data_IF_901854021914
#
_entry.id   IF_901854021914
#
_cell.length_a   1.000
_cell.length_b   1.000
_cell.length_c   1.000
_cell.angle_alpha   90.00
_cell.angle_beta   90.00
_cell.angle_gamma   90.00
#
_symmetry.space_group_name_H-M   'P 1'
#
loop_
_entity.id
_entity.type
_entity.pdbx_description
1 polymer ?
#
# COMPACT_ATOMS: atom_id res chain seq x y z
N UNK A 1 -27.17 12.08 -17.66
CA UNK A 1 -27.76 10.98 -18.46
C UNK A 1 -29.05 10.91 -18.37
N UNK A 2 -29.91 11.03 -16.53
CA UNK A 2 -31.28 10.87 -16.76
C UNK A 2 -31.81 11.38 -17.24
N UNK A 3 -31.53 13.23 -17.02
CA UNK A 3 -32.14 14.04 -17.80
C UNK A 3 -32.36 14.04 -19.10
N UNK A 4 -31.82 14.00 -19.96
CA UNK A 4 -31.37 13.30 -21.05
C UNK A 4 -31.77 12.19 -21.70
N UNK A 5 -32.54 11.57 -21.18
CA UNK A 5 -33.61 10.09 -21.32
C UNK A 5 -32.08 8.80 -21.72
N UNK A 6 -31.14 8.94 -21.29
CA UNK A 6 -29.70 7.92 -21.80
C UNK A 6 -29.92 6.98 -20.51
N UNK A 7 -30.40 6.95 -19.49
CA UNK A 7 -30.33 6.12 -18.32
C UNK A 7 -31.50 5.88 -17.81
N UNK A 8 -32.28 4.94 -17.44
CA UNK A 8 -33.43 4.63 -16.88
C UNK A 8 -33.75 5.07 -15.07
N UNK A 9 -32.36 5.46 -14.29
CA UNK A 9 -32.41 5.97 -13.27
C UNK A 9 -31.48 6.86 -12.63
N UNK A 10 -31.84 7.65 -11.96
CA UNK A 10 -31.23 9.09 -11.14
C UNK A 10 -30.21 9.25 -10.14
N UNK A 11 -30.34 7.86 -10.13
CA UNK A 11 -29.13 7.60 -8.90
C UNK A 11 -28.40 6.07 -9.54
N UNK A 12 -27.00 6.46 -9.74
CA UNK A 12 -26.56 5.29 -10.26
C UNK A 12 -26.20 3.95 -9.51
N UNK A 13 -26.62 4.08 -8.03
CA UNK A 13 -26.28 2.55 -6.91
C UNK A 13 -27.04 2.45 -6.40
N UNK A 14 -27.89 1.31 -6.17
CA UNK A 14 -29.05 1.40 -5.11
C UNK A 14 -28.15 1.09 -3.69
N UNK A 15 -26.92 0.59 -3.89
CA UNK A 15 -26.49 0.13 -2.22
C UNK A 15 -24.87 0.68 -2.48
N UNK A 16 -24.19 1.32 -1.67
CA UNK A 16 -22.76 1.23 -1.90
C UNK A 16 -21.80 0.93 -0.66
N UNK A 17 -21.08 0.13 -0.75
CA UNK A 17 -20.54 -0.42 0.61
C UNK A 17 -18.83 0.02 0.59
N UNK A 18 -18.44 1.21 1.52
CA UNK A 18 -17.28 1.29 1.27
C UNK A 18 -16.16 0.22 1.87
N UNK A 19 -15.55 0.20 1.34
CA UNK A 19 -14.34 -1.19 1.63
C UNK A 19 -13.44 -0.39 2.23
N UNK A 20 -12.34 -0.79 3.43
CA UNK A 20 -11.81 0.02 4.58
C UNK A 20 -10.19 0.18 3.57
N UNK A 21 -9.40 1.25 4.06
CA UNK A 21 -7.96 1.30 4.04
C UNK A 21 -7.37 -0.01 3.75
N UNK A 22 -6.24 -0.22 3.42
CA UNK A 22 -5.20 -1.11 3.09
C UNK A 22 -4.20 -0.51 4.45
N UNK A 23 -3.47 -1.07 4.85
CA UNK A 23 -2.33 -0.25 5.48
C UNK A 23 -1.20 -1.03 5.08
N UNK A 24 -0.16 -0.91 4.74
CA UNK A 24 1.26 -0.84 4.39
C UNK A 24 2.80 -0.75 5.61
N UNK A 25 3.29 -1.18 5.60
CA UNK A 25 4.70 -0.97 6.41
C UNK A 25 5.18 0.15 5.16
N UNK A 26 5.28 1.34 6.01
CA UNK A 26 6.38 2.55 5.15
C UNK A 26 7.47 2.41 6.08
N UNK A 27 8.77 2.74 4.98
CA UNK A 27 10.20 3.24 5.83
C UNK A 27 10.41 4.47 5.50
N UNK A 28 10.97 5.17 6.19
CA UNK A 28 11.23 6.50 6.29
C UNK A 28 12.87 6.96 6.82
N UNK A 29 13.48 7.76 6.27
CA UNK A 29 14.29 8.23 6.56
C UNK A 29 14.67 9.65 7.68
N UNK A 30 15.11 9.88 8.56
CA UNK A 30 14.89 10.97 9.24
C UNK A 30 14.64 12.15 8.91
N UNK A 31 14.84 12.25 7.40
CA UNK A 31 14.71 13.39 6.64
C UNK A 31 13.40 13.37 6.04
N UNK A 32 12.70 12.02 5.82
CA UNK A 32 10.56 12.26 5.99
C UNK A 32 10.84 11.37 4.39
N UNK A 33 11.93 11.28 4.00
CA UNK A 33 11.81 10.37 2.68
C UNK A 33 11.26 8.85 2.87
N UNK A 34 10.84 8.49 1.69
CA UNK A 34 10.22 6.98 1.51
C UNK A 34 11.16 6.25 0.60
N UNK A 35 11.44 5.00 1.43
CA UNK A 35 12.49 4.15 0.95
C UNK A 35 11.95 3.07 1.03
N UNK A 36 12.16 2.07 -0.91
CA UNK A 36 11.73 1.02 -0.76
C UNK A 36 12.09 -0.20 -0.07
N UNK A 37 11.46 -1.28 0.26
CA UNK A 37 12.04 -2.51 1.06
C UNK A 37 12.85 -3.49 0.83
N UNK A 38 13.20 -3.22 -0.76
CA UNK A 38 14.17 -3.76 -1.08
C UNK A 38 15.54 -3.15 -0.88
N UNK A 39 15.45 -1.61 -0.51
CA UNK A 39 16.95 -0.74 -0.22
C UNK A 39 16.81 -0.75 1.29
N UNK A 40 16.16 -1.78 2.20
CA UNK A 40 16.48 -2.07 3.94
C UNK A 40 17.08 -2.65 4.02
N UNK A 41 17.81 -2.93 5.12
CA UNK A 41 18.14 -4.09 5.78
C UNK A 41 17.92 -4.21 7.22
N UNK A 42 17.53 -5.17 7.95
CA UNK A 42 17.46 -5.47 9.27
C UNK A 42 18.54 -6.04 9.56
N UNK A 43 19.24 -4.91 10.55
CA UNK A 43 20.68 -5.58 11.44
C UNK A 43 19.81 -6.53 12.94
N UNK A 44 18.75 -5.68 13.47
CA UNK A 44 18.52 -6.31 14.32
C UNK A 44 17.08 -6.17 14.30
N UNK A 45 15.79 -7.06 15.98
CA UNK A 45 14.98 -7.42 15.72
C UNK A 45 13.84 -6.01 15.51
N UNK A 46 14.44 -4.75 15.72
CA UNK A 46 14.10 -3.81 16.15
C UNK A 46 14.89 -2.31 15.30
N UNK A 47 16.07 -2.71 14.34
CA UNK A 47 16.85 -2.34 13.76
C UNK A 47 16.84 -2.09 12.76
N UNK A 48 15.83 -1.27 11.56
CA UNK A 48 16.16 -1.68 9.99
C UNK A 48 17.10 0.07 9.23
N UNK A 49 18.04 -0.21 8.57
CA UNK A 49 18.83 0.75 8.01
C UNK A 49 18.43 0.51 6.55
N UNK A 50 19.09 1.57 6.21
CA UNK A 50 19.24 2.02 4.70
C UNK A 50 19.96 0.99 3.84
N UNK A 51 20.29 0.43 3.10
CA UNK A 51 20.93 -0.98 2.66
C UNK A 51 22.71 -0.13 1.87
N UNK A 52 22.42 1.05 1.44
CA UNK A 52 23.79 2.00 0.95
C UNK A 52 24.03 2.61 1.69
N UNK A 53 22.91 3.96 2.30
CA UNK A 53 23.98 4.53 3.51
C UNK A 53 24.02 4.38 4.91
N UNK A 54 23.16 3.66 5.21
CA UNK A 54 23.35 2.78 6.36
C UNK A 54 22.71 3.56 7.54
N UNK A 55 21.80 4.35 7.02
CA UNK A 55 21.14 5.24 7.64
C UNK A 55 19.94 4.60 8.75
N UNK A 56 19.87 4.95 9.42
CA UNK A 56 18.55 4.17 10.51
C UNK A 56 17.02 4.60 9.62
N UNK A 57 16.44 3.88 9.72
CA UNK A 57 15.08 3.80 9.28
C UNK A 57 13.75 3.87 10.03
N UNK A 58 13.05 5.17 10.25
CA UNK A 58 11.78 4.77 10.93
C UNK A 58 10.78 3.85 10.07
N UNK A 59 10.19 2.91 11.05
CA UNK A 59 9.46 2.21 10.51
C UNK A 59 7.59 2.70 10.80
N UNK A 60 6.86 3.18 9.69
CA UNK A 60 5.23 3.35 10.63
C UNK A 60 4.43 2.45 9.40
N UNK A 61 2.99 2.62 9.66
CA UNK A 61 2.15 1.64 8.98
C UNK A 61 1.00 2.30 8.87
N UNK A 62 1.02 3.18 7.32
CA UNK A 62 0.18 4.04 6.76
C UNK A 62 -0.59 3.51 5.28
N UNK A 63 -1.30 4.18 5.16
CA UNK A 63 -1.91 3.77 4.03
C UNK A 63 -1.46 3.59 2.75
N UNK A 64 -1.80 2.48 2.25
CA UNK A 64 -0.80 2.00 0.70
C UNK A 64 -1.12 2.66 0.02
N UNK A 65 0.09 3.02 -0.96
CA UNK A 65 0.19 3.75 -1.84
C UNK A 65 1.10 4.15 -2.69
N UNK A 66 1.13 3.98 -4.26
CA UNK A 66 2.51 3.29 -5.35
C UNK A 66 3.64 4.93 -4.49
N UNK A 67 3.12 6.08 -4.05
CA UNK A 67 4.37 6.82 -3.38
C UNK A 67 5.00 6.85 -2.31
N UNK A 68 4.41 5.83 -1.39
CA UNK A 68 5.37 5.26 -0.38
C UNK A 68 5.40 4.21 -0.46
N UNK A 69 6.35 3.25 -1.62
CA UNK A 69 7.13 1.99 -1.85
C UNK A 69 5.80 1.04 -1.09
N UNK A 70 4.92 1.48 -0.44
CA UNK A 70 4.41 0.32 0.65
C UNK A 70 2.79 -0.47 0.00
N UNK A 71 2.97 -0.38 -1.58
CA UNK A 71 1.98 -1.26 -2.26
C UNK A 71 2.72 -2.67 -2.13
N UNK A 72 1.48 -3.79 -2.46
CA UNK A 72 2.29 -5.27 -2.77
C UNK A 72 1.57 -5.36 -4.04
N UNK A 73 2.21 -5.76 -4.47
CA UNK A 73 1.53 -6.47 -5.86
C UNK A 73 0.75 -7.84 -5.42
N UNK A 74 -0.81 -7.37 -5.31
CA UNK A 74 -1.72 -8.79 -5.43
C UNK A 74 -1.05 -9.93 -6.37
N UNK A 75 -0.62 -9.74 -7.32
CA UNK A 75 0.36 -10.95 -8.24
C UNK A 75 0.92 -11.51 -7.56
N UNK A 76 2.09 -11.34 -7.17
CA UNK A 76 2.98 -11.64 -6.11
C UNK A 76 2.82 -12.50 -5.19
N UNK A 77 1.63 -12.25 -4.82
CA UNK A 77 1.13 -12.80 -3.35
C UNK A 77 0.15 -14.48 -3.92
N UNK A 78 -0.24 -14.17 -5.13
CA UNK A 78 -1.01 -15.20 -5.43
C UNK A 78 0.12 -16.08 -5.98
N UNK A 79 1.21 -15.84 -6.83
CA UNK A 79 2.03 -16.53 -7.45
C UNK A 79 2.53 -16.93 -5.75
N UNK A 80 3.27 -16.85 -5.16
CA UNK A 80 3.79 -17.60 -3.79
C UNK A 80 2.79 -18.30 -3.26
N UNK A 81 1.51 -17.83 -2.71
CA UNK A 81 0.52 -18.67 -2.11
C UNK A 81 -0.79 -19.28 -2.20
N UNK A 82 -0.97 -18.74 -3.72
CA UNK A 82 -2.33 -18.83 -4.37
C UNK A 82 -3.17 -18.37 -4.23
N UNK A 83 -4.36 -18.80 -4.70
CA UNK A 83 -5.29 -17.73 -4.71
C UNK A 83 -6.47 -17.61 -3.25
N UNK A 84 -6.65 -19.33 -2.42
CA UNK A 84 -6.99 -19.17 -2.02
C UNK A 84 -6.46 -18.52 -0.34
N UNK A 85 -5.48 -18.31 -0.45
CA UNK A 85 -5.23 -17.20 0.82
C UNK A 85 -4.83 -15.70 1.12
N UNK A 86 -5.57 -15.16 -0.56
CA UNK A 86 -5.00 -13.27 -0.41
C UNK A 86 -6.95 -13.36 -0.68
#
# INVERSE_FOLDING_TARGET
MYSKGLCASKEPFKRFIPIGMVQGKTYKTSSGQYVRKDDTLTIDKNTIIHLLTKEPLEIDWEKMSKSKYNGTDPQETIDQYGVDFT
#
